data_IF_206753375253
#
_entry.id   IF_206753375253
#
_cell.length_a   1.000
_cell.length_b   1.000
_cell.length_c   1.000
_cell.angle_alpha   90.00
_cell.angle_beta   90.00
_cell.angle_gamma   90.00
#
_symmetry.space_group_name_H-M   'P 1'
#
loop_
_entity.id
_entity.type
_entity.pdbx_description
1 polymer ?
#
# COMPACT_ATOMS: atom_id res chain seq x y z
N UNK A 1 -54.32 73.35 10.35
CA UNK A 1 -55.70 72.60 10.48
C UNK A 1 -55.14 70.97 10.40
N UNK A 2 -55.61 70.07 11.43
CA UNK A 2 -55.48 68.90 11.75
C UNK A 2 -55.95 68.34 10.37
N UNK A 3 -55.29 66.84 10.56
CA UNK A 3 -55.68 65.63 10.62
C UNK A 3 -55.27 64.00 9.92
N UNK A 4 -55.18 63.34 10.61
CA UNK A 4 -53.97 62.11 10.66
C UNK A 4 -54.91 61.41 9.64
N UNK A 5 -53.91 60.56 8.95
CA UNK A 5 -54.66 58.62 8.62
C UNK A 5 -52.88 57.98 8.34
N UNK A 6 -53.43 56.88 9.06
CA UNK A 6 -52.00 55.72 9.48
C UNK A 6 -52.14 54.87 8.28
N UNK A 7 -51.55 54.10 8.15
CA UNK A 7 -51.04 52.49 7.04
C UNK A 7 -50.01 52.67 6.51
N UNK A 8 -49.06 51.66 5.92
CA UNK A 8 -48.99 50.42 7.04
C UNK A 8 -47.01 49.92 6.41
N UNK A 9 -46.63 49.67 7.25
CA UNK A 9 -45.14 48.91 7.15
C UNK A 9 -45.67 47.44 6.95
N UNK A 10 -45.27 46.85 5.97
CA UNK A 10 -44.99 45.50 5.62
C UNK A 10 -43.34 45.07 5.40
N UNK A 11 -43.45 44.78 7.00
CA UNK A 11 -41.83 44.37 7.25
C UNK A 11 -41.40 43.12 6.20
N UNK A 12 -40.72 42.76 5.24
CA UNK A 12 -40.04 41.52 4.76
C UNK A 12 -38.58 41.53 5.89
N UNK A 13 -38.53 40.84 6.84
CA UNK A 13 -37.79 40.19 7.78
C UNK A 13 -37.20 39.03 6.83
N UNK A 14 -35.84 39.20 6.01
CA UNK A 14 -35.13 38.16 5.55
C UNK A 14 -34.83 37.33 7.09
N UNK A 15 -35.20 36.14 6.92
CA UNK A 15 -34.47 35.35 8.00
C UNK A 15 -33.33 34.65 7.38
N UNK A 16 -32.17 35.06 7.93
CA UNK A 16 -30.27 35.06 7.47
C UNK A 16 -30.62 33.89 7.88
N UNK A 17 -30.97 32.16 7.69
CA UNK A 17 -30.78 31.25 8.00
C UNK A 17 -29.06 31.30 7.78
N UNK A 18 -28.35 31.36 8.98
CA UNK A 18 -26.93 30.80 9.37
C UNK A 18 -26.53 29.30 9.30
N UNK A 19 -26.55 28.77 8.29
CA UNK A 19 -25.78 27.53 7.80
C UNK A 19 -25.06 27.41 8.72
N UNK A 20 -24.79 26.94 9.70
CA UNK A 20 -22.96 26.56 10.15
C UNK A 20 -22.59 25.43 9.63
N UNK A 21 -21.96 26.19 8.17
CA UNK A 21 -20.53 24.89 7.94
C UNK A 21 -20.00 24.33 8.59
N UNK A 22 -20.02 23.35 9.21
CA UNK A 22 -19.38 22.07 10.47
C UNK A 22 -18.27 21.94 9.14
N UNK A 23 -17.00 22.47 9.41
CA UNK A 23 -15.76 22.47 8.64
C UNK A 23 -15.28 21.30 9.41
N UNK A 24 -14.93 20.20 8.74
CA UNK A 24 -14.46 19.25 9.58
C UNK A 24 -12.88 19.50 9.91
N UNK A 25 -13.43 19.36 11.05
CA UNK A 25 -11.48 19.68 11.66
C UNK A 25 -10.41 18.76 11.46
N UNK A 26 -9.37 19.79 10.71
CA UNK A 26 -8.09 18.55 10.52
C UNK A 26 -8.18 17.06 11.71
N UNK A 27 -8.31 16.14 11.55
CA UNK A 27 -7.39 15.21 12.05
C UNK A 27 -6.08 15.50 13.07
N UNK A 28 -6.80 15.52 14.54
CA UNK A 28 -5.64 16.24 14.82
C UNK A 28 -4.52 15.43 14.88
N UNK A 29 -3.58 15.81 14.05
CA UNK A 29 -2.29 15.39 13.71
C UNK A 29 -1.75 15.69 15.94
N UNK A 30 -1.18 14.55 16.42
CA UNK A 30 -0.74 14.93 17.56
C UNK A 30 0.38 15.39 17.78
N UNK A 31 0.34 16.62 19.14
CA UNK A 31 1.24 17.44 18.90
C UNK A 31 2.65 16.58 18.70
N UNK A 32 3.12 16.76 17.92
CA UNK A 32 4.63 16.03 17.60
C UNK A 32 5.48 17.05 18.10
N UNK A 33 5.37 17.12 19.08
CA UNK A 33 5.84 18.16 20.29
C UNK A 33 7.60 17.37 21.29
N UNK A 34 7.77 16.16 20.40
CA UNK A 34 9.68 15.43 20.48
C UNK A 34 8.99 15.12 22.43
N UNK A 35 7.98 14.69 22.77
CA UNK A 35 7.91 14.19 23.66
C UNK A 35 7.40 12.57 23.43
N UNK A 36 6.96 11.33 24.77
CA UNK A 36 6.84 10.26 24.05
C UNK A 36 5.72 10.31 25.46
N UNK A 37 4.44 10.54 24.89
CA UNK A 37 3.18 10.55 25.78
C UNK A 37 2.52 9.67 25.28
N UNK A 38 1.39 9.37 26.48
CA UNK A 38 0.54 8.05 27.12
C UNK A 38 -0.73 8.21 25.71
N UNK A 39 -0.37 7.07 24.85
CA UNK A 39 -1.24 7.00 23.68
C UNK A 39 -0.60 6.57 22.71
N UNK A 40 0.98 7.40 22.51
CA UNK A 40 2.06 7.33 21.36
C UNK A 40 2.68 6.21 20.99
N UNK A 41 3.22 6.25 19.91
CA UNK A 41 4.42 5.40 19.54
C UNK A 41 5.29 6.42 19.28
N UNK A 42 6.59 6.59 19.88
CA UNK A 42 7.54 6.64 19.76
C UNK A 42 9.46 6.88 18.92
N UNK A 43 9.49 7.11 18.28
CA UNK A 43 10.90 6.71 17.65
C UNK A 43 12.01 7.36 18.49
N UNK A 44 13.07 7.12 18.23
CA UNK A 44 14.65 7.27 19.23
C UNK A 44 15.84 7.08 18.06
N UNK A 45 16.42 8.32 17.91
CA UNK A 45 17.62 8.22 16.54
C UNK A 45 18.95 7.57 17.24
N UNK A 46 18.70 7.15 18.44
CA UNK A 46 19.62 6.08 18.99
C UNK A 46 19.30 4.80 19.95
N UNK A 47 19.89 4.10 19.46
CA UNK A 47 20.02 2.76 20.31
C UNK A 47 19.91 3.19 21.94
N UNK A 48 19.19 2.27 22.57
CA UNK A 48 18.48 2.32 24.12
C UNK A 48 17.75 3.49 24.57
N UNK A 49 17.02 4.27 23.08
CA UNK A 49 15.57 5.09 23.51
C UNK A 49 16.68 6.35 23.99
N UNK A 50 17.35 6.42 22.96
CA UNK A 50 18.57 8.00 23.34
C UNK A 50 18.00 8.77 22.03
N UNK A 51 19.21 10.20 22.21
CA UNK A 51 18.93 10.74 21.02
C UNK A 51 17.70 11.93 21.09
N UNK A 52 17.23 12.50 19.76
CA UNK A 52 16.35 12.93 19.55
C UNK A 52 14.90 11.93 19.35
N UNK A 53 13.56 12.75 19.64
CA UNK A 53 12.55 11.42 19.21
C UNK A 53 11.52 12.47 18.71
N UNK A 54 10.80 11.36 17.85
CA UNK A 54 9.30 11.69 17.01
C UNK A 54 8.43 10.83 17.34
N UNK A 55 7.36 11.48 17.49
CA UNK A 55 6.07 10.78 18.60
C UNK A 55 4.74 10.53 17.18
N UNK A 56 4.01 9.76 17.38
CA UNK A 56 2.78 9.45 16.35
C UNK A 56 1.61 8.69 16.99
N UNK A 57 0.80 9.05 17.13
CA UNK A 57 -0.67 8.58 17.09
C UNK A 57 -1.48 7.88 16.54
N UNK A 58 -0.82 7.78 15.46
CA UNK A 58 -1.71 6.95 14.44
C UNK A 58 -0.62 6.14 13.30
N UNK A 59 -1.34 5.50 12.79
CA UNK A 59 -0.56 4.88 11.38
C UNK A 59 0.05 5.44 10.37
N UNK A 60 1.27 5.68 9.82
CA UNK A 60 1.90 6.38 8.77
C UNK A 60 2.15 4.89 7.67
N UNK A 61 2.18 4.74 6.24
CA UNK A 61 2.34 4.31 5.50
C UNK A 61 3.77 4.95 5.16
N UNK A 62 4.07 6.24 5.12
CA UNK A 62 5.49 6.55 4.17
C UNK A 62 5.63 8.10 5.00
N UNK A 63 7.26 7.98 5.84
CA UNK A 63 7.89 8.74 6.67
C UNK A 63 8.40 9.85 5.59
N UNK A 64 8.39 9.92 4.33
CA UNK A 64 9.22 10.87 3.32
C UNK A 64 10.43 10.59 3.70
N UNK A 65 11.45 11.33 2.49
CA UNK A 65 12.63 11.24 2.88
C UNK A 65 13.22 12.65 3.00
N UNK A 66 12.48 13.75 2.69
CA UNK A 66 13.35 15.17 2.97
C UNK A 66 12.37 16.40 3.57
N UNK A 67 12.98 16.91 3.80
CA UNK A 67 12.02 18.29 4.66
C UNK A 67 11.44 19.31 3.44
N UNK A 68 10.71 20.16 3.50
CA UNK A 68 9.58 20.35 4.71
C UNK A 68 8.19 18.91 5.03
N UNK A 69 8.57 17.81 3.82
CA UNK A 69 7.88 17.05 3.88
C UNK A 69 7.41 15.95 4.64
N UNK A 70 9.18 15.42 4.74
CA UNK A 70 9.19 14.21 5.73
C UNK A 70 9.05 14.78 7.49
N UNK A 71 8.67 12.91 7.96
CA UNK A 71 8.64 13.39 9.41
C UNK A 71 9.64 13.13 9.99
N UNK A 72 10.30 14.49 11.02
CA UNK A 72 11.57 14.24 11.15
C UNK A 72 11.31 13.95 13.13
N UNK A 73 12.93 13.64 13.84
CA UNK A 73 12.78 13.81 15.21
C UNK A 73 12.70 15.65 15.98
N UNK A 74 11.49 15.71 16.79
CA UNK A 74 11.71 16.86 17.24
C UNK A 74 11.94 17.24 18.60
N UNK A 75 12.50 16.22 19.14
CA UNK A 75 12.94 16.46 20.53
C UNK A 75 14.21 17.12 20.10
N UNK A 76 14.76 17.58 21.68
CA UNK A 76 15.94 18.15 21.79
C UNK A 76 17.11 17.00 21.90
N UNK A 77 18.52 16.88 21.34
CA UNK A 77 19.69 15.60 21.71
C UNK A 77 20.03 15.33 19.65
N UNK A 78 20.70 14.48 19.70
CA UNK A 78 21.54 14.12 18.24
C UNK A 78 20.08 13.51 17.41
N UNK A 79 20.33 14.27 16.22
CA UNK A 79 19.00 13.42 15.50
C UNK A 79 17.98 14.65 15.26
N UNK A 80 18.02 15.76 16.01
CA UNK A 80 16.75 16.60 16.11
C UNK A 80 16.80 17.00 14.48
N UNK A 81 15.78 17.01 14.10
CA UNK A 81 15.62 18.13 12.40
C UNK A 81 15.85 16.87 11.09
N UNK A 82 16.50 15.50 11.61
CA UNK A 82 16.40 14.85 10.72
C UNK A 82 15.16 13.64 10.63
N UNK A 83 15.12 13.58 8.86
CA UNK A 83 13.67 12.82 8.98
C UNK A 83 13.53 11.25 9.31
N UNK A 84 13.13 10.95 9.87
CA UNK A 84 13.06 9.51 10.47
C UNK A 84 13.14 8.15 9.38
N UNK A 85 13.02 8.70 8.74
CA UNK A 85 13.19 7.32 7.25
C UNK A 85 14.24 6.67 7.29
N UNK A 86 14.92 5.45 7.38
CA UNK A 86 15.94 5.20 7.45
C UNK A 86 17.29 5.84 8.62
N UNK A 87 16.43 6.13 9.44
CA UNK A 87 17.50 6.81 10.85
C UNK A 87 16.76 7.15 12.45
N UNK A 88 15.82 5.96 12.61
CA UNK A 88 15.14 5.26 13.80
C UNK A 88 16.66 4.03 14.37
N UNK A 89 16.54 4.25 15.85
CA UNK A 89 17.04 2.93 16.20
C UNK A 89 16.97 1.83 17.58
N UNK A 90 15.54 3.05 18.23
CA UNK A 90 14.92 2.36 18.62
C UNK A 90 13.43 3.04 18.77
N UNK A 91 13.01 2.11 20.05
CA UNK A 91 11.21 2.74 19.54
C UNK A 91 10.67 2.52 21.10
N UNK A 92 9.48 3.51 21.72
CA UNK A 92 8.62 3.39 22.56
C UNK A 92 7.34 3.03 22.65
N UNK A 93 6.38 2.11 22.68
CA UNK A 93 5.13 2.21 22.78
C UNK A 93 4.43 2.36 23.55
N UNK A 94 4.15 3.98 23.72
CA UNK A 94 3.50 3.90 25.25
C UNK A 94 1.55 4.19 24.68
N UNK A 95 1.24 3.12 23.32
CA UNK A 95 -0.41 3.43 23.29
C UNK A 95 -0.70 1.86 23.45
N UNK A 96 -2.16 1.75 23.58
CA UNK A 96 -2.47 0.47 24.03
C UNK A 96 -2.84 -0.42 22.71
N UNK A 97 -2.03 0.06 21.52
CA UNK A 97 -2.12 -1.29 20.41
C UNK A 97 -0.65 -1.80 20.42
N UNK A 98 -0.74 -3.21 19.80
CA UNK A 98 0.19 -3.40 19.36
C UNK A 98 0.80 -2.23 18.22
N UNK A 99 2.09 -2.11 18.03
CA UNK A 99 2.80 -1.14 16.40
C UNK A 99 3.42 -2.01 15.83
N UNK A 100 3.35 -2.19 14.53
CA UNK A 100 4.70 -2.94 13.82
C UNK A 100 5.45 -1.63 12.92
N UNK A 101 6.41 -1.83 13.06
CA UNK A 101 7.50 -1.33 12.37
C UNK A 101 7.86 -1.64 11.02
N UNK A 102 7.61 -1.36 10.07
CA UNK A 102 8.14 -2.01 8.72
C UNK A 102 9.32 -1.23 8.16
N UNK A 103 9.95 -2.32 7.30
CA UNK A 103 11.29 -1.79 6.10
C UNK A 103 11.07 -0.48 5.61
N UNK A 104 10.08 -0.86 4.58
CA UNK A 104 9.54 0.07 3.54
C UNK A 104 8.12 0.65 3.55
N UNK A 105 8.34 2.09 2.99
CA UNK A 105 7.28 2.21 2.89
C UNK A 105 6.41 1.19 2.27
N UNK A 106 4.77 2.22 2.55
CA UNK A 106 3.34 1.11 2.20
C UNK A 106 3.16 0.07 3.05
N UNK A 107 3.70 -0.22 4.69
CA UNK A 107 3.70 -1.00 5.18
C UNK A 107 4.41 -2.94 4.64
N UNK A 108 5.49 -2.46 4.25
CA UNK A 108 6.20 -3.42 3.07
C UNK A 108 7.12 -3.99 4.18
N UNK A 109 7.56 -4.72 3.37
CA UNK A 109 8.61 -5.56 3.63
C UNK A 109 8.87 -6.51 5.38
N UNK A 110 10.54 -6.87 5.71
CA UNK A 110 10.69 -7.01 7.27
C UNK A 110 9.33 -6.63 7.92
N UNK A 111 9.60 -6.90 9.68
CA UNK A 111 8.93 -6.07 9.80
C UNK A 111 9.61 -6.49 11.65
N UNK A 112 9.11 -5.23 12.47
CA UNK A 112 9.20 -5.72 13.67
C UNK A 112 8.05 -5.20 15.03
N UNK A 113 7.45 -6.07 15.29
CA UNK A 113 6.48 -5.83 16.27
C UNK A 113 6.52 -5.76 17.74
N UNK A 114 5.82 -4.06 18.11
CA UNK A 114 6.09 -3.57 19.47
C UNK A 114 4.77 -4.24 20.59
N UNK A 115 4.70 -4.43 20.97
CA UNK A 115 3.73 -5.02 22.11
C UNK A 115 3.11 -3.53 22.74
N UNK A 116 2.35 -3.15 23.33
CA UNK A 116 1.57 -2.07 24.16
C UNK A 116 2.33 -2.01 25.38
N UNK A 117 3.25 -0.64 25.56
CA UNK A 117 4.17 -0.70 26.68
C UNK A 117 5.58 -0.83 26.05
N UNK A 118 5.72 -1.92 25.04
CA UNK A 118 7.16 -2.11 24.87
C UNK A 118 8.17 -1.23 24.07
N UNK A 119 9.16 -1.38 25.10
CA UNK A 119 10.31 -0.53 24.84
C UNK A 119 11.90 -0.94 24.75
N UNK A 120 12.53 -1.13 23.30
CA UNK A 120 13.53 -1.27 23.28
C UNK A 120 13.94 -0.89 21.31
N UNK A 121 15.03 -1.24 21.63
CA UNK A 121 15.88 -1.32 20.06
C UNK A 121 15.04 -1.74 18.84
N UNK A 122 15.35 -1.21 17.54
CA UNK A 122 14.70 -1.98 16.76
C UNK A 122 16.24 -3.06 16.77
N UNK A 123 15.36 -4.67 15.36
CA UNK A 123 16.59 -5.46 15.58
C UNK A 123 17.52 -5.18 13.96
N UNK A 124 18.32 -6.07 14.01
CA UNK A 124 19.12 -6.22 12.85
C UNK A 124 19.30 -5.17 11.68
N UNK A 125 18.24 -6.17 11.46
CA UNK A 125 17.53 -5.49 9.73
C UNK A 125 16.37 -4.04 9.71
N UNK A 126 15.72 -3.71 10.51
CA UNK A 126 14.84 -2.84 11.21
C UNK A 126 15.42 -1.29 11.30
N UNK A 127 16.94 -1.55 12.32
CA UNK A 127 17.58 -0.15 12.71
C UNK A 127 18.15 0.42 11.37
N UNK A 128 17.83 1.66 11.73
CA UNK A 128 18.07 2.74 10.42
C UNK A 128 17.50 2.48 8.94
N UNK A 129 16.95 1.27 9.24
CA UNK A 129 16.03 1.00 7.95
C UNK A 129 14.36 0.85 7.93
N UNK A 130 14.01 1.96 8.55
CA UNK A 130 12.52 1.73 8.75
C UNK A 130 11.70 3.05 8.23
N UNK A 131 10.54 2.91 7.33
CA UNK A 131 9.88 3.67 6.71
C UNK A 131 8.55 3.52 6.63
N UNK A 132 7.84 3.16 7.54
CA UNK A 132 6.31 2.88 7.70
C UNK A 132 5.73 2.16 9.23
N UNK A 133 4.89 2.52 9.78
CA UNK A 133 4.59 1.94 10.99
C UNK A 133 3.00 2.10 10.97
N UNK A 134 2.41 0.68 11.31
CA UNK A 134 0.89 0.47 11.76
C UNK A 134 0.76 -0.10 13.27
N UNK A 135 -0.27 0.96 13.19
CA UNK A 135 -1.23 0.70 14.90
C UNK A 135 -2.11 -0.34 14.07
N UNK A 136 -2.28 -1.73 15.40
CA UNK A 136 -2.80 -2.30 15.37
C UNK A 136 -3.05 -3.19 13.85
N UNK A 137 -1.82 -3.84 13.98
CA UNK A 137 -1.61 -4.37 12.08
C UNK A 137 -2.55 -5.50 12.01
N UNK A 138 -3.10 -5.30 10.89
CA UNK A 138 -4.11 -7.04 10.72
C UNK A 138 -3.15 -7.74 9.99
N UNK A 139 -3.82 -9.48 10.33
CA UNK A 139 -3.04 -10.21 9.68
C UNK A 139 -3.13 -9.99 8.25
N UNK A 140 -1.89 -10.31 7.37
CA UNK A 140 -2.34 -10.44 6.12
C UNK A 140 -1.99 -11.62 5.64
N UNK A 141 -2.27 -12.17 4.11
CA UNK A 141 -1.76 -13.34 3.35
C UNK A 141 -0.98 -13.34 2.46
N UNK A 142 0.45 -14.26 2.48
CA UNK A 142 1.46 -13.68 1.66
C UNK A 142 0.49 -14.05 0.07
N UNK A 143 0.91 -12.97 -0.75
CA UNK A 143 0.78 -13.35 -1.89
C UNK A 143 0.63 -14.71 -3.04
N UNK A 144 1.66 -14.93 -2.53
CA UNK A 144 2.33 -16.47 -3.20
C UNK A 144 1.37 -17.73 -2.89
N UNK A 145 0.74 -17.60 -1.60
CA UNK A 145 -0.24 -18.70 -1.15
C UNK A 145 -1.75 -18.04 -1.31
N UNK A 146 -1.95 -16.25 -1.67
CA UNK A 146 -3.56 -16.10 -2.02
C UNK A 146 -3.41 -16.37 -3.83
N UNK A 147 -2.67 -16.29 -4.46
CA UNK A 147 -3.22 -16.49 -5.54
C UNK A 147 -2.68 -17.78 -6.34
N UNK A 148 -2.26 -18.74 -5.32
CA UNK A 148 -2.37 -20.65 -5.53
C UNK A 148 -3.31 -21.79 -4.86
N UNK A 149 -3.36 -21.02 -3.92
CA UNK A 149 -4.15 -21.26 -2.32
C UNK A 149 -3.62 -22.80 -2.34
N UNK A 150 -2.15 -22.59 -2.26
CA UNK A 150 -1.36 -24.14 -2.17
C UNK A 150 0.04 -23.34 -1.87
N UNK A 151 0.57 -24.70 -0.77
CA UNK A 151 1.92 -24.02 -0.18
C UNK A 151 2.83 -24.25 -1.04
N UNK A 152 4.29 -23.67 -1.22
CA UNK A 152 5.69 -24.27 -2.19
C UNK A 152 5.16 -23.33 -3.46
N UNK A 153 4.54 -21.83 -3.22
CA UNK A 153 4.27 -20.80 -3.93
C UNK A 153 5.70 -20.02 -3.33
N UNK A 154 6.12 -19.29 -4.53
CA UNK A 154 7.14 -18.01 -3.67
C UNK A 154 7.20 -16.59 -5.09
N UNK A 155 7.08 -15.52 -4.02
CA UNK A 155 7.70 -14.59 -4.81
C UNK A 155 9.33 -14.73 -5.63
N UNK A 156 9.49 -14.34 -6.85
CA UNK A 156 10.85 -14.63 -7.43
C UNK A 156 10.90 -13.45 -7.84
N UNK A 157 10.49 -12.50 -8.57
CA UNK A 157 10.72 -11.08 -8.48
C UNK A 157 9.66 -10.05 -8.50
N UNK A 158 10.25 -9.36 -7.41
CA UNK A 158 9.44 -7.92 -6.63
C UNK A 158 9.06 -7.12 -7.84
N UNK A 159 8.24 -5.80 -7.29
CA UNK A 159 8.00 -4.68 -7.92
C UNK A 159 9.35 -4.34 -8.28
N UNK A 160 9.84 -3.78 -9.63
CA UNK A 160 11.23 -2.85 -9.51
C UNK A 160 12.34 -3.90 -8.76
N UNK A 161 12.12 -5.08 -9.16
CA UNK A 161 13.04 -6.23 -8.93
C UNK A 161 14.25 -6.95 -9.85
N UNK A 162 13.87 -5.99 -10.92
CA UNK A 162 14.98 -6.46 -12.05
C UNK A 162 16.69 -6.28 -12.21
N UNK A 163 17.09 -7.07 -11.62
CA UNK A 163 19.01 -7.13 -11.45
C UNK A 163 19.86 -7.54 -12.31
N UNK A 164 19.09 -8.66 -13.46
CA UNK A 164 19.78 -9.22 -15.05
C UNK A 164 19.35 -8.62 -15.87
N UNK A 165 17.95 -8.50 -15.75
CA UNK A 165 16.98 -8.25 -17.28
C UNK A 165 17.23 -6.36 -17.46
N UNK A 166 17.62 -6.15 -18.54
CA UNK A 166 17.55 -4.62 -18.82
C UNK A 166 15.65 -4.45 -18.91
N UNK A 167 15.84 -3.50 -17.98
CA UNK A 167 14.32 -2.56 -17.53
C UNK A 167 13.71 -1.81 -16.43
N UNK A 168 12.76 -2.30 -15.97
CA UNK A 168 12.01 -2.04 -14.61
C UNK A 168 11.19 -3.17 -14.61
N UNK A 169 11.02 -3.47 -13.80
CA UNK A 169 9.77 -4.72 -13.11
C UNK A 169 8.33 -3.97 -13.08
N UNK A 170 7.08 -4.23 -13.34
CA UNK A 170 6.21 -3.48 -13.25
C UNK A 170 4.99 -4.17 -12.48
N UNK A 171 5.47 -5.40 -11.91
CA UNK A 171 4.13 -6.13 -10.98
C UNK A 171 5.39 -7.16 -10.18
N UNK A 172 4.56 -8.27 -10.06
CA UNK A 172 5.06 -9.38 -8.76
C UNK A 172 4.83 -10.68 -9.54
N UNK A 173 6.18 -11.18 -9.89
CA UNK A 173 6.35 -12.80 -10.37
C UNK A 173 5.85 -13.53 -9.18
N UNK A 174 5.71 -14.25 -8.85
CA UNK A 174 5.03 -15.67 -8.41
C UNK A 174 4.84 -17.09 -8.98
N UNK A 175 5.69 -18.05 -8.32
CA UNK A 175 5.97 -19.09 -8.94
C UNK A 175 5.52 -20.01 -8.08
N UNK A 176 4.88 -21.31 -8.45
CA UNK A 176 4.81 -22.50 -7.93
C UNK A 176 5.13 -23.48 -8.55
N UNK A 177 3.99 -24.08 -9.35
CA UNK A 177 4.46 -25.22 -10.54
C UNK A 177 3.31 -25.06 -11.70
N UNK A 178 3.60 -25.05 -12.92
CA UNK A 178 2.24 -25.08 -14.13
C UNK A 178 1.54 -26.23 -14.13
N UNK A 179 0.81 -25.74 -14.12
CA UNK A 179 -1.09 -26.11 -13.91
C UNK A 179 -1.25 -25.93 -12.89
N UNK A 180 -0.77 -24.73 -11.77
CA UNK A 180 -1.22 -24.55 -10.55
C UNK A 180 -2.13 -23.76 -10.82
N UNK A 181 -3.79 -24.09 -10.30
CA UNK A 181 -5.13 -22.96 -10.38
C UNK A 181 -4.46 -21.54 -9.85
N UNK A 182 -4.36 -20.44 -10.64
CA UNK A 182 -4.42 -18.79 -10.23
C UNK A 182 -5.43 -18.58 -10.21
N UNK A 183 -5.23 -17.79 -9.24
CA UNK A 183 -6.73 -17.43 -8.47
C UNK A 183 -6.86 -15.38 -8.77
N UNK A 184 -8.47 -15.48 -8.24
CA UNK A 184 -8.04 -13.73 -8.36
C UNK A 184 -7.95 -13.10 -7.03
N UNK A 185 -6.62 -12.01 -6.88
CA UNK A 185 -6.45 -10.99 -5.94
C UNK A 185 -7.33 -10.24 -5.73
N UNK A 186 -8.14 -9.81 -6.34
CA UNK A 186 -9.27 -8.76 -6.40
C UNK A 186 -10.65 -9.50 -6.97
N UNK A 187 -12.21 -9.12 -6.41
CA UNK A 187 -12.96 -9.12 -7.10
C UNK A 187 -12.82 -8.59 -8.24
N UNK A 188 -13.91 -8.27 -9.48
CA UNK A 188 -14.16 -7.29 -10.60
C UNK A 188 -14.55 -7.90 -11.46
N UNK A 189 -14.34 -7.62 -12.65
CA UNK A 189 -15.07 -7.72 -14.11
C UNK A 189 -13.68 -8.12 -15.17
N UNK A 190 -13.60 -8.99 -15.59
CA UNK A 190 -12.69 -9.27 -17.05
C UNK A 190 -12.92 -7.87 -18.10
N UNK A 191 -12.06 -7.40 -18.25
CA UNK A 191 -12.30 -6.66 -19.31
C UNK A 191 -11.25 -6.53 -20.20
N UNK A 192 -10.39 -7.58 -20.35
CA UNK A 192 -9.70 -8.17 -21.61
C UNK A 192 -9.03 -9.49 -20.91
N UNK A 193 -8.62 -10.01 -21.90
CA UNK A 193 -8.32 -11.69 -22.11
C UNK A 193 -7.65 -11.49 -23.48
N UNK A 194 -6.24 -12.03 -23.74
CA UNK A 194 -5.30 -12.57 -24.56
C UNK A 194 -4.93 -14.13 -24.03
N UNK A 195 -5.12 -15.47 -24.88
CA UNK A 195 -5.16 -15.95 -24.51
C UNK A 195 -3.51 -16.87 -24.10
N UNK A 196 -2.60 -16.34 -24.91
CA UNK A 196 -0.95 -16.76 -25.04
C UNK A 196 -0.92 -18.27 -25.44
N UNK A 197 0.04 -18.02 -25.55
CA UNK A 197 0.60 -19.82 -25.44
C UNK A 197 1.98 -19.54 -25.29
N UNK A 198 2.44 -20.93 -25.00
CA UNK A 198 3.72 -21.35 -24.28
C UNK A 198 4.96 -21.18 -25.41
N UNK A 199 5.87 -20.42 -24.65
CA UNK A 199 6.88 -19.99 -25.73
C UNK A 199 6.76 -18.26 -26.19
N UNK A 200 8.02 -17.74 -26.43
CA UNK A 200 8.83 -16.48 -26.32
C UNK A 200 7.37 -15.48 -27.09
N UNK A 201 6.73 -15.79 -27.97
CA UNK A 201 5.73 -15.27 -28.77
C UNK A 201 4.73 -15.09 -28.36
N UNK A 202 3.77 -15.61 -27.33
CA UNK A 202 2.24 -15.77 -26.89
C UNK A 202 1.77 -15.27 -25.51
N UNK A 203 2.30 -14.46 -25.70
CA UNK A 203 2.06 -13.53 -23.78
C UNK A 203 0.51 -13.29 -23.75
N UNK A 204 0.33 -14.03 -22.47
CA UNK A 204 -0.85 -13.85 -22.14
C UNK A 204 -1.12 -13.15 -20.97
N UNK A 205 -2.80 -12.42 -21.19
CA UNK A 205 -3.03 -11.27 -20.23
C UNK A 205 -4.50 -11.38 -20.14
N UNK A 206 -5.13 -11.59 -18.69
CA UNK A 206 -6.10 -11.55 -17.57
C UNK A 206 -5.91 -9.76 -17.26
N UNK A 207 -7.00 -9.50 -17.62
CA UNK A 207 -6.86 -8.12 -17.16
C UNK A 207 -8.46 -7.92 -15.65
N UNK A 208 -8.25 -7.35 -15.12
CA UNK A 208 -9.71 -8.00 -14.25
C UNK A 208 -9.80 -6.15 -13.46
N UNK A 209 -10.28 -5.85 -13.86
CA UNK A 209 -11.30 -4.03 -13.22
C UNK A 209 -12.02 -4.26 -12.04
N UNK A 210 -11.73 -3.69 -11.14
CA UNK A 210 -12.59 -3.30 -9.30
C UNK A 210 -12.98 -1.90 -9.74
N UNK A 211 -14.12 -1.54 -9.96
CA UNK A 211 -14.89 -0.34 -10.00
C UNK A 211 -14.56 0.51 -8.63
N UNK A 212 -14.86 -0.12 -7.76
CA UNK A 212 -14.90 0.18 -6.57
C UNK A 212 -13.68 0.93 -5.68
N UNK A 213 -12.71 -0.01 -5.97
CA UNK A 213 -10.68 0.81 -6.06
C UNK A 213 -10.85 1.30 -7.31
N UNK A 214 -11.59 1.74 -8.45
CA UNK A 214 -10.61 2.08 -9.56
C UNK A 214 -9.18 1.80 -10.07
N UNK A 215 -9.16 0.08 -9.89
CA UNK A 215 -7.78 -0.24 -10.47
C UNK A 215 -8.28 -1.60 -11.39
N UNK A 216 -7.24 -1.30 -11.97
CA UNK A 216 -7.21 -3.00 -12.79
C UNK A 216 -5.94 -4.23 -11.88
N UNK A 217 -6.46 -5.32 -12.19
CA UNK A 217 -5.25 -6.37 -11.57
C UNK A 217 -4.78 -6.73 -12.76
N UNK A 218 -3.87 -7.02 -13.07
CA UNK A 218 -2.93 -7.65 -14.55
C UNK A 218 -2.59 -8.86 -14.34
N UNK A 219 -2.56 -10.17 -15.16
CA UNK A 219 -2.08 -11.57 -14.93
C UNK A 219 -1.37 -11.69 -16.22
N UNK A 220 -0.31 -11.99 -16.31
CA UNK A 220 0.12 -12.62 -17.33
C UNK A 220 1.32 -13.74 -17.38
N UNK A 221 1.25 -14.35 -18.69
CA UNK A 221 1.98 -15.53 -18.07
C UNK A 221 1.79 -17.02 -17.93
N UNK A 222 0.07 -16.69 -17.77
CA UNK A 222 -0.23 -17.66 -17.55
C UNK A 222 -1.54 -18.62 -18.67
N UNK A 223 -2.60 -19.53 -18.79
CA UNK A 223 -3.11 -20.41 -19.44
C UNK A 223 -4.80 -20.20 -18.85
N UNK A 224 -5.32 -18.91 -19.67
CA UNK A 224 -6.95 -18.08 -18.96
C UNK A 224 -7.92 -19.18 -19.40
N UNK A 225 -8.57 -19.17 -18.04
CA UNK A 225 -9.74 -19.76 -18.21
C UNK A 225 -11.21 -19.12 -17.74
N UNK A 226 -11.07 -17.50 -17.94
CA UNK A 226 -12.00 -16.65 -17.83
C UNK A 226 -12.10 -15.78 -19.59
N UNK A 227 -13.95 -15.39 -19.91
CA UNK A 227 -13.51 -14.47 -20.67
C UNK A 227 -14.43 -12.99 -20.43
N UNK A 228 -13.70 -12.65 -21.29
CA UNK A 228 -14.59 -11.18 -21.13
C UNK A 228 -15.73 -10.74 -20.57
N UNK A 229 -15.62 -9.96 -19.70
CA UNK A 229 -17.47 -9.93 -19.52
C UNK A 229 -17.53 -10.72 -17.87
N UNK A 230 -16.82 -11.40 -17.63
CA UNK A 230 -17.19 -12.28 -16.50
C UNK A 230 -16.97 -11.58 -15.13
N UNK A 231 -17.73 -11.78 -14.01
CA UNK A 231 -17.63 -10.86 -12.83
C UNK A 231 -17.20 -11.92 -11.88
N UNK A 232 -15.79 -11.59 -11.66
CA UNK A 232 -14.50 -12.30 -10.73
C UNK A 232 -14.71 -12.01 -9.09
N UNK A 233 -14.44 -13.32 -8.54
CA UNK A 233 -14.90 -13.20 -7.03
C UNK A 233 -13.56 -13.12 -6.87
N UNK A 234 -13.04 -12.92 -5.82
CA UNK A 234 -11.70 -12.97 -5.07
C UNK A 234 -11.41 -14.14 -4.27
N UNK A 235 -10.33 -14.86 -4.98
CA UNK A 235 -10.05 -16.56 -4.65
C UNK A 235 -10.66 -17.16 -5.22
N UNK A 236 -11.57 -16.47 -6.44
CA UNK A 236 -11.77 -17.76 -7.99
C UNK A 236 -10.92 -18.00 -8.58
N UNK A 237 -11.09 -19.42 -9.42
CA UNK A 237 -9.74 -19.70 -10.44
C UNK A 237 -10.04 -18.85 -11.62
N UNK A 238 -8.87 -18.58 -12.12
CA UNK A 238 -9.25 -17.84 -13.44
C UNK A 238 -8.16 -17.75 -14.50
N UNK A 239 -7.47 -18.61 -13.74
CA UNK A 239 -6.24 -19.37 -15.51
C UNK A 239 -5.51 -20.81 -14.65
N UNK A 240 -4.74 -21.19 -15.01
CA UNK A 240 -3.23 -22.45 -14.46
C UNK A 240 -2.42 -21.30 -14.44
N UNK A 241 -1.28 -21.90 -13.86
CA UNK A 241 0.31 -21.11 -14.32
C UNK A 241 0.81 -22.13 -15.08
N UNK A 242 0.99 -21.17 -16.08
CA UNK A 242 1.87 -21.38 -17.24
C UNK A 242 3.80 -20.36 -17.32
N UNK A 243 3.58 -20.86 -18.81
CA UNK A 243 5.06 -19.73 -19.26
C UNK A 243 4.60 -19.53 -20.64
N UNK A 244 3.17 -18.80 -20.85
CA UNK A 244 2.76 -18.08 -22.48
C UNK A 244 3.34 -16.78 -22.06
N UNK A 245 4.30 -16.65 -23.47
CA UNK A 245 5.08 -15.72 -23.43
C UNK A 245 6.75 -15.61 -23.06
N UNK A 246 7.09 -16.81 -22.24
CA UNK A 246 7.96 -17.08 -21.69
C UNK A 246 9.02 -18.04 -22.54
N UNK A 247 10.29 -17.83 -22.88
CA UNK A 247 11.08 -18.87 -23.47
C UNK A 247 11.00 -20.66 -22.84
N UNK A 248 10.76 -20.64 -22.04
CA UNK A 248 10.99 -21.90 -21.19
C UNK A 248 10.10 -22.18 -20.07
N UNK A 249 9.93 -23.46 -19.88
CA UNK A 249 8.82 -23.95 -18.51
C UNK A 249 9.58 -23.70 -17.16
N UNK A 250 11.16 -24.02 -17.29
CA UNK A 250 11.74 -23.40 -15.94
C UNK A 250 11.59 -22.22 -15.53
N UNK A 251 10.94 -21.22 -16.38
CA UNK A 251 11.08 -19.36 -16.00
C UNK A 251 9.08 -19.26 -15.82
N UNK A 252 8.42 -20.58 -15.53
CA UNK A 252 6.91 -20.69 -15.37
C UNK A 252 6.73 -19.95 -14.29
N UNK A 253 5.84 -18.78 -14.70
CA UNK A 253 5.84 -17.89 -13.30
C UNK A 253 4.07 -17.09 -13.36
N UNK A 254 3.90 -16.25 -12.36
CA UNK A 254 2.76 -15.40 -13.20
C UNK A 254 2.74 -14.25 -12.84
N UNK A 255 3.38 -13.53 -13.72
CA UNK A 255 3.35 -12.05 -13.37
C UNK A 255 2.06 -11.24 -12.47
N UNK A 256 1.74 -10.54 -11.88
CA UNK A 256 0.70 -9.46 -11.34
C UNK A 256 1.08 -8.11 -11.17
N UNK A 257 0.59 -7.58 -12.29
CA UNK A 257 0.34 -6.26 -11.93
C UNK A 257 -0.80 -5.28 -11.23
N UNK A 258 -0.61 -4.25 -11.06
CA UNK A 258 -1.62 -3.25 -10.07
C UNK A 258 -1.86 -1.78 -11.31
N UNK A 259 -2.65 -1.62 -11.77
CA UNK A 259 -2.75 -0.04 -12.76
C UNK A 259 -3.72 0.76 -12.29
N UNK A 260 -3.45 1.89 -11.98
CA UNK A 260 -4.66 3.04 -12.00
C UNK A 260 -5.47 3.14 -13.06
N UNK A 261 -7.04 3.06 -12.67
CA UNK A 261 -8.28 2.97 -13.34
C UNK A 261 -7.95 1.64 -14.41
N UNK A 262 -8.93 2.12 -15.53
CA UNK A 262 -9.45 0.86 -16.05
C UNK A 262 -8.47 0.78 -17.62
N UNK A 263 -7.22 -0.18 -16.86
CA UNK A 263 -6.31 -0.62 -18.25
C UNK A 263 -6.36 -1.98 -18.40
N UNK A 264 -6.55 -2.03 -19.83
CA UNK A 264 -6.19 -3.73 -20.35
C UNK A 264 -5.14 -4.42 -20.54
N UNK A 265 -3.82 -3.74 -20.33
CA UNK A 265 -2.65 -4.05 -20.55
C UNK A 265 -1.70 -3.74 -19.27
N UNK A 266 -0.80 -4.96 -19.11
CA UNK A 266 0.21 -4.49 -18.18
C UNK A 266 1.05 -3.55 -18.79
N UNK A 267 1.89 -2.63 -17.97
CA UNK A 267 3.20 -1.52 -18.54
C UNK A 267 4.15 -2.70 -19.05
N UNK A 268 5.18 -2.09 -19.99
CA UNK A 268 5.95 -2.41 -20.71
C UNK A 268 7.21 -2.78 -19.57
N UNK A 269 7.44 -3.93 -19.29
CA UNK A 269 8.78 -4.20 -18.13
C UNK A 269 10.28 -4.10 -19.12
N UNK A 270 10.12 -5.11 -19.81
CA UNK A 270 11.42 -5.57 -20.22
C UNK A 270 12.51 -4.44 -21.44
N UNK A 271 13.21 -4.00 -21.12
CA UNK A 271 13.76 -2.84 -22.01
C UNK A 271 13.40 -1.79 -21.69
N UNK A 272 12.48 -1.39 -21.07
CA UNK A 272 11.84 -0.01 -20.06
C UNK A 272 12.93 0.61 -19.00
N UNK A 273 13.41 1.59 -19.12
CA UNK A 273 13.69 1.80 -18.25
C UNK A 273 13.06 2.76 -16.74
N UNK A 274 11.54 2.91 -17.53
CA UNK A 274 10.54 3.68 -17.12
C UNK A 274 9.88 3.09 -15.95
N UNK A 275 9.27 3.53 -14.54
CA UNK A 275 8.80 2.70 -14.25
C UNK A 275 6.78 3.98 -14.05
N UNK A 276 6.31 3.25 -14.69
CA UNK A 276 5.15 3.38 -15.13
C UNK A 276 4.05 3.45 -13.77
N UNK A 277 4.27 2.31 -13.02
CA UNK A 277 3.20 2.29 -11.81
C UNK A 277 3.76 2.74 -10.45
N UNK A 278 2.90 3.38 -9.35
CA UNK A 278 3.57 3.40 -8.12
C UNK A 278 3.54 2.19 -7.43
N UNK A 279 4.76 1.76 -6.49
CA UNK A 279 4.63 0.87 -5.74
C UNK A 279 3.85 -0.03 -5.11
N UNK A 280 2.95 -0.86 -5.94
CA UNK A 280 1.73 -1.46 -5.44
C UNK A 280 1.53 -2.16 -4.12
N UNK A 281 2.60 -1.61 -2.89
CA UNK A 281 2.74 -2.48 -1.89
C UNK A 281 1.23 -1.73 -0.71
N UNK A 282 1.55 -0.13 -0.89
CA UNK A 282 -0.11 -0.13 0.10
C UNK A 282 -1.53 -0.69 -0.35
N UNK A 283 -1.39 -0.67 -1.67
CA UNK A 283 -2.58 -1.31 -2.15
C UNK A 283 -2.50 -2.91 -1.71
N UNK A 284 -1.83 -3.94 -2.21
CA UNK A 284 -2.05 -4.95 -1.48
C UNK A 284 -2.16 -5.36 0.16
N UNK A 285 -1.24 -4.43 1.01
CA UNK A 285 -1.61 -4.57 2.25
C UNK A 285 -3.44 -4.05 2.78
N UNK A 286 -3.75 -2.94 1.89
CA UNK A 286 -5.00 -2.48 1.70
C UNK A 286 -6.01 -3.91 1.89
N UNK A 287 -5.64 -4.87 0.27
CA UNK A 287 -6.67 -6.20 -0.02
C UNK A 287 -6.08 -7.04 1.14
N UNK A 288 -5.66 -6.96 1.92
CA UNK A 288 -4.99 -7.99 3.61
C UNK A 288 -4.27 -9.26 3.07
N UNK A 289 -3.28 -8.61 2.10
CA UNK A 289 -1.98 -9.24 1.31
C UNK A 289 -0.82 -8.82 1.87
N UNK A 290 0.56 -9.63 1.83
CA UNK A 290 1.92 -9.23 2.14
C UNK A 290 2.10 -9.68 0.72
N UNK A 291 3.09 -8.97 0.22
CA UNK A 291 4.19 -9.45 -0.94
C UNK A 291 4.90 -10.15 -1.03
N UNK A 292 4.65 -11.32 -0.26
CA UNK A 292 5.80 -12.82 -0.22
C UNK A 292 4.68 -14.03 -0.41
#
# INVERSE_FOLDING_TARGET
MNIRKSLAVVGAALAMTTSILTVASPAQAAARDGVCDSGEFCYYYNSGNAGSISDFTGSLDDYGTEQPSCYDFKGTGAGKGLCIKNEAASVWNRSTKTVRVYFNSGYAGSYQDFAAGAKGNLNATLKNNNASHQFSPSTRTNMSYALYQASGGSVTCGFDGYTTTPGRHEGIDIARSVGSDVRALVSGTVIYVASGSTGSGGLSTISVYNSSLNKSVIYLHSAPRVSVGDAISKGEVIADESWHGVSSSSGAHTHVEVRNGRQTHASVSVGDPTLDNPDPTSFWNSQGYNEK
#
